data_IF_482864966123
#
_entry.id   IF_482864966123
#
_cell.length_a   1.000
_cell.length_b   1.000
_cell.length_c   1.000
_cell.angle_alpha   90.00
_cell.angle_beta   90.00
_cell.angle_gamma   90.00
#
_symmetry.space_group_name_H-M   'P 1'
#
loop_
_entity.id
_entity.type
_entity.pdbx_description
1 polymer ?
#
# COMPACT_ATOMS: atom_id res chain seq x y z
N UNK A 1 -19.95 -5.55 -9.85
CA UNK A 1 -18.30 -5.16 -10.07
C UNK A 1 -18.09 -5.13 -8.54
N UNK A 2 -17.14 -6.10 -8.84
CA UNK A 2 -16.31 -7.33 -7.64
C UNK A 2 -15.19 -6.07 -7.78
N UNK A 3 -15.36 -4.86 -6.59
CA UNK A 3 -14.05 -4.33 -6.41
C UNK A 3 -12.84 -4.79 -5.63
N UNK A 4 -11.59 -4.09 -6.04
CA UNK A 4 -10.30 -5.09 -5.17
C UNK A 4 -10.66 -6.05 -3.41
N UNK A 5 -10.11 -6.75 -3.56
CA UNK A 5 -10.55 -7.48 -2.08
C UNK A 5 -9.37 -7.18 -1.76
N UNK A 6 -9.28 -7.10 -0.15
CA UNK A 6 -8.36 -7.07 1.05
C UNK A 6 -7.37 -7.63 0.68
N UNK A 7 -5.80 -7.38 0.37
CA UNK A 7 -4.41 -7.78 -0.17
C UNK A 7 -4.49 -8.75 1.32
N UNK A 8 -4.68 -8.45 3.04
CA UNK A 8 -4.60 -9.16 3.76
C UNK A 8 -5.35 -10.63 3.91
N UNK A 9 -4.07 -11.69 4.26
CA UNK A 9 -4.74 -12.94 4.03
C UNK A 9 -6.28 -13.46 4.82
N UNK A 10 -6.97 -13.82 4.51
CA UNK A 10 -7.86 -14.03 5.27
C UNK A 10 -9.01 -13.52 5.49
N UNK A 11 -8.51 -11.98 5.22
CA UNK A 11 -9.73 -10.95 4.67
C UNK A 11 -10.42 -10.94 3.30
N UNK A 12 -11.91 -11.50 3.16
CA UNK A 12 -12.46 -11.34 2.76
C UNK A 12 -13.61 -9.97 2.36
N UNK A 13 -13.27 -8.90 3.20
CA UNK A 13 -13.63 -7.61 2.75
C UNK A 13 -13.07 -6.95 1.45
N UNK A 14 -13.97 -6.20 1.30
CA UNK A 14 -13.45 -5.33 -0.29
C UNK A 14 -13.18 -4.29 0.33
N UNK A 15 -11.61 -4.06 -0.32
CA UNK A 15 -10.72 -2.41 -0.15
C UNK A 15 -11.36 -0.95 -0.67
N UNK A 16 -11.48 -0.32 0.90
CA UNK A 16 -11.98 0.93 0.30
C UNK A 16 -10.57 1.52 0.48
N UNK A 17 -9.50 1.19 0.55
CA UNK A 17 -7.94 2.24 0.18
C UNK A 17 -6.84 1.39 -0.33
N UNK A 18 -6.36 2.16 -1.09
CA UNK A 18 -5.15 1.83 -1.19
C UNK A 18 -3.55 2.31 -0.39
N UNK A 19 -2.86 1.71 0.01
CA UNK A 19 -1.43 1.74 0.53
C UNK A 19 -0.54 1.76 -1.05
N UNK A 20 0.14 2.90 -1.22
CA UNK A 20 1.27 3.21 -1.91
C UNK A 20 2.22 3.40 -1.23
N UNK A 21 3.30 2.51 -1.96
CA UNK A 21 4.79 2.53 -0.78
C UNK A 21 5.89 2.56 -2.34
N UNK A 22 6.56 3.77 -2.33
CA UNK A 22 7.47 4.08 -3.18
C UNK A 22 8.83 4.20 -2.16
N UNK A 23 10.27 3.05 -2.70
CA UNK A 23 11.39 2.84 -2.02
C UNK A 23 12.26 3.11 -2.98
N UNK A 24 13.80 3.29 -2.78
CA UNK A 24 14.50 2.71 -3.73
C UNK A 24 14.87 1.46 -3.99
N UNK A 25 14.97 0.40 -4.60
CA UNK A 25 15.16 -1.21 -4.57
C UNK A 25 16.86 -1.02 -4.00
N UNK A 26 17.12 -1.55 -3.01
CA UNK A 26 18.33 -2.51 -2.49
C UNK A 26 19.38 -2.69 -3.57
N UNK A 27 19.24 -3.53 -4.39
CA UNK A 27 19.85 -3.59 -5.57
C UNK A 27 20.30 -2.11 -6.85
N UNK A 28 19.94 -0.94 -6.66
CA UNK A 28 19.92 -0.26 -7.28
C UNK A 28 19.51 0.04 -8.69
N UNK A 29 18.53 -0.89 -8.93
CA UNK A 29 17.74 -0.76 -10.34
C UNK A 29 16.72 -0.07 -10.49
N UNK A 30 16.30 0.40 -9.67
CA UNK A 30 15.03 2.14 -9.45
C UNK A 30 14.06 1.81 -8.54
N UNK A 31 13.09 2.78 -8.62
CA UNK A 31 11.64 2.89 -7.96
C UNK A 31 11.29 2.13 -7.56
N UNK A 32 11.17 1.42 -6.72
CA UNK A 32 10.05 0.37 -6.81
C UNK A 32 8.35 1.25 -6.27
N UNK A 33 7.46 0.76 -7.32
CA UNK A 33 5.87 1.50 -6.45
C UNK A 33 4.96 0.13 -6.09
N UNK A 34 5.20 -0.28 -4.61
CA UNK A 34 4.17 -1.20 -4.26
C UNK A 34 2.74 -0.36 -4.08
N UNK A 35 1.67 -1.53 -4.07
CA UNK A 35 0.27 -0.66 -4.06
C UNK A 35 -0.82 -2.24 -3.31
N UNK A 36 -0.83 -1.30 -2.23
CA UNK A 36 -1.68 -2.60 -1.03
C UNK A 36 -2.86 -1.84 -1.22
N UNK A 37 -4.13 -3.11 -1.51
CA UNK A 37 -5.42 -2.84 -1.44
C UNK A 37 -5.81 -3.62 0.09
N UNK A 38 -6.66 -2.75 0.61
CA UNK A 38 -6.89 -2.50 1.97
C UNK A 38 -8.17 -2.28 2.35
N UNK A 39 -9.09 -3.35 3.14
CA UNK A 39 -10.09 -2.82 3.69
C UNK A 39 -10.03 -1.71 4.83
N UNK A 40 -10.94 -1.01 5.36
CA UNK A 40 -10.71 0.22 6.42
C UNK A 40 -9.73 0.02 7.57
N UNK A 41 -10.39 -1.22 8.24
CA UNK A 41 -9.71 -1.82 9.36
C UNK A 41 -8.08 -1.78 9.20
N UNK A 42 -7.61 -2.49 8.28
CA UNK A 42 -6.48 -2.83 7.31
C UNK A 42 -5.57 -1.63 7.29
N UNK A 43 -6.10 -0.92 6.38
CA UNK A 43 -5.61 1.00 6.33
C UNK A 43 -5.21 1.28 7.29
N UNK A 44 -5.81 1.41 8.45
CA UNK A 44 -5.69 2.18 9.89
C UNK A 44 -4.67 1.08 10.39
N UNK A 45 -4.23 -0.09 10.50
CA UNK A 45 -2.86 -0.81 11.01
C UNK A 45 -1.98 -0.98 10.06
N UNK A 46 -2.11 -0.84 8.96
CA UNK A 46 -1.05 -0.33 7.72
C UNK A 46 -0.06 0.72 8.32
N UNK A 47 1.53 0.29 8.16
CA UNK A 47 2.45 0.72 8.21
C UNK A 47 3.11 0.67 7.34
N UNK A 48 3.98 2.25 7.14
CA UNK A 48 5.47 1.82 6.24
C UNK A 48 6.22 0.62 6.96
N UNK A 49 6.71 0.17 5.60
CA UNK A 49 7.26 -1.12 5.63
C UNK A 49 8.97 -1.16 5.73
N UNK A 50 9.45 0.08 4.90
CA UNK A 50 10.41 0.64 5.18
C UNK A 50 10.83 1.90 5.64
N UNK A 51 10.67 2.05 6.84
CA UNK A 51 10.61 3.47 8.07
C UNK A 51 12.26 3.42 8.15
N UNK A 52 12.60 2.26 8.06
CA UNK A 52 14.37 2.68 8.03
C UNK A 52 15.63 3.39 6.87
N UNK A 53 14.39 3.36 5.74
CA UNK A 53 14.67 3.60 4.36
C UNK A 53 14.68 5.40 3.90
N UNK A 54 15.12 6.04 5.42
CA UNK A 54 15.37 7.55 4.80
C UNK A 54 15.98 7.94 3.97
N UNK A 55 15.39 7.62 2.76
CA UNK A 55 15.83 7.81 1.20
C UNK A 55 14.85 9.43 0.85
N UNK A 56 15.24 10.32 -0.22
CA UNK A 56 14.63 11.22 -0.39
C UNK A 56 13.33 10.97 -1.65
N UNK A 57 13.74 9.69 -1.86
CA UNK A 57 12.80 9.21 -2.65
C UNK A 57 11.38 8.17 -2.05
N UNK A 58 11.88 7.84 -0.86
CA UNK A 58 11.15 7.69 0.13
C UNK A 58 9.60 7.96 0.16
N UNK A 59 8.43 7.89 0.00
CA UNK A 59 7.15 7.81 0.04
C UNK A 59 6.20 7.03 0.05
N UNK A 60 5.47 6.95 1.66
CA UNK A 60 4.15 5.99 1.64
C UNK A 60 3.01 6.83 1.97
N UNK A 61 1.74 6.70 0.95
CA UNK A 61 0.51 7.46 0.76
C UNK A 61 -0.46 6.44 0.97
N UNK A 62 -1.41 6.54 1.66
CA UNK A 62 -2.83 5.53 2.02
C UNK A 62 -4.14 6.69 1.41
N UNK A 63 -4.50 6.30 0.08
CA UNK A 63 -5.67 6.57 -0.34
C UNK A 63 -7.07 5.90 -0.19
N UNK A 64 -7.99 6.58 -0.64
CA UNK A 64 -9.64 6.21 -0.67
C UNK A 64 -9.71 5.65 -2.43
N UNK A 65 -9.74 4.11 -2.65
CA UNK A 65 -10.16 3.90 -3.44
C UNK A 65 -11.40 4.39 -4.54
N UNK A 66 -11.39 4.78 -4.92
CA UNK A 66 -12.39 5.77 -5.52
C UNK A 66 -13.68 4.39 -6.38
N UNK A 67 -14.73 3.92 -5.72
CA UNK A 67 -15.30 3.05 -6.44
C UNK A 67 -16.22 3.71 -7.44
N UNK A 68 -15.25 3.43 -9.17
CA UNK A 68 -15.91 4.07 -10.14
C UNK A 68 -17.13 2.92 -10.70
#
# INVERSE_FOLDING_TARGET
MTGPECHRRGCDRAAAFVARERYAEETGAGIVDAEAYLCQAHAREESPANLDESTPEYRFVVEPVDEK
#
